data_IF_619779624985
#
_entry.id   IF_619779624985
#
_cell.length_a   1.000
_cell.length_b   1.000
_cell.length_c   1.000
_cell.angle_alpha   90.00
_cell.angle_beta   90.00
_cell.angle_gamma   90.00
#
_symmetry.space_group_name_H-M   'P 1'
#
loop_
_entity.id
_entity.type
_entity.pdbx_description
1 polymer ?
#
# COMPACT_ATOMS: atom_id res chain seq x y z
N UNK A 1 20.57 -4.51 34.64
CA UNK A 1 20.84 -3.44 33.88
C UNK A 1 19.74 -4.31 32.35
N UNK A 2 18.40 -3.80 32.26
CA UNK A 2 17.29 -4.71 31.30
C UNK A 2 17.72 -3.67 30.71
N UNK A 3 18.00 -4.90 29.26
CA UNK A 3 17.91 -5.37 27.99
C UNK A 3 17.92 -3.80 27.15
N UNK A 4 19.62 -3.22 27.18
CA UNK A 4 20.31 -2.65 26.36
C UNK A 4 20.64 -3.19 24.65
N UNK A 5 19.69 -3.05 24.09
CA UNK A 5 20.06 -3.10 22.77
C UNK A 5 21.25 -2.51 21.96
N UNK A 6 22.10 -3.13 21.18
CA UNK A 6 23.14 -2.74 21.04
C UNK A 6 23.02 -1.18 20.03
N UNK A 7 23.74 -0.44 20.12
CA UNK A 7 23.68 0.71 19.87
C UNK A 7 24.19 0.71 18.30
N UNK A 8 24.55 -0.40 17.72
CA UNK A 8 24.83 -1.00 16.19
C UNK A 8 23.70 -1.69 15.61
N UNK A 9 22.39 -1.55 16.39
CA UNK A 9 21.09 -2.37 15.75
C UNK A 9 20.32 -1.19 16.41
N UNK A 10 19.94 -0.06 16.87
CA UNK A 10 19.56 1.28 16.95
C UNK A 10 19.63 2.06 15.77
N UNK A 11 20.95 2.08 14.95
CA UNK A 11 20.95 2.77 13.72
C UNK A 11 20.15 2.14 12.59
N UNK A 12 20.42 1.06 12.68
CA UNK A 12 19.59 0.07 11.63
C UNK A 12 18.36 0.09 11.48
N UNK A 13 17.44 0.61 12.75
CA UNK A 13 15.80 1.00 12.61
C UNK A 13 15.30 2.09 12.51
N UNK A 14 16.53 3.01 12.56
CA UNK A 14 16.45 4.70 12.60
C UNK A 14 16.39 5.20 11.07
N UNK A 15 16.90 4.30 10.04
CA UNK A 15 16.50 4.62 8.57
C UNK A 15 15.51 4.07 8.17
N UNK A 16 15.00 5.41 7.03
CA UNK A 16 13.92 5.34 7.29
C UNK A 16 12.96 4.09 5.71
N UNK A 17 11.68 3.26 5.58
CA UNK A 17 10.94 3.26 6.32
C UNK A 17 11.22 1.81 6.88
N UNK A 18 11.27 1.70 8.26
CA UNK A 18 11.53 -0.08 8.87
C UNK A 18 10.41 -0.71 8.45
N UNK A 19 10.36 -1.99 7.32
CA UNK A 19 9.04 -2.90 6.97
C UNK A 19 8.91 -3.50 8.10
N UNK A 20 7.71 -3.45 8.56
CA UNK A 20 7.15 -4.38 9.63
C UNK A 20 7.82 -5.77 9.88
N UNK A 21 7.89 -6.41 8.88
CA UNK A 21 8.24 -7.62 8.20
C UNK A 21 10.09 -7.66 9.40
N UNK A 22 10.80 -6.94 8.71
CA UNK A 22 11.76 -7.18 9.75
C UNK A 22 12.00 -6.76 11.17
N UNK A 23 11.18 -6.19 11.64
CA UNK A 23 11.03 -5.48 12.87
C UNK A 23 10.39 -7.09 14.21
N UNK A 24 9.18 -7.68 12.97
CA UNK A 24 8.77 -9.25 13.39
C UNK A 24 10.11 -10.20 12.95
N UNK A 25 10.77 -10.41 11.82
CA UNK A 25 12.30 -11.88 12.27
C UNK A 25 12.60 -11.40 12.70
N UNK A 26 13.92 -10.10 13.31
CA UNK A 26 14.38 -9.96 14.23
C UNK A 26 13.82 -10.22 16.01
N UNK A 27 12.70 -9.90 15.97
CA UNK A 27 11.90 -10.04 16.85
C UNK A 27 11.73 -11.89 17.50
N UNK A 28 11.72 -12.33 16.38
CA UNK A 28 11.86 -13.61 16.08
C UNK A 28 13.08 -14.58 16.07
N UNK A 29 13.84 -13.82 15.79
CA UNK A 29 15.55 -14.43 15.92
C UNK A 29 15.95 -13.87 17.40
N UNK A 30 15.57 -12.91 17.99
CA UNK A 30 15.97 -12.54 19.39
C UNK A 30 14.89 -12.47 20.53
N UNK A 31 14.53 -14.09 21.32
CA UNK A 31 13.07 -14.17 21.88
C UNK A 31 13.67 -13.42 23.28
N UNK A 32 14.88 -12.88 23.51
CA UNK A 32 15.31 -12.31 24.90
C UNK A 32 14.71 -11.42 24.51
N UNK A 33 14.38 -10.64 23.82
CA UNK A 33 14.27 -8.60 23.45
C UNK A 33 12.52 -8.61 24.03
N UNK A 34 12.12 -8.03 24.63
CA UNK A 34 10.52 -7.75 24.41
C UNK A 34 10.06 -6.90 23.76
N UNK A 35 8.62 -7.06 23.32
CA UNK A 35 8.25 -6.29 22.05
C UNK A 35 7.91 -4.99 22.29
N UNK A 36 7.34 -5.46 23.76
CA UNK A 36 7.06 -4.01 24.05
C UNK A 36 7.83 -2.69 24.43
N UNK A 37 9.73 -3.20 24.68
CA UNK A 37 10.72 -2.22 25.01
C UNK A 37 10.81 -2.03 23.63
N UNK A 38 11.16 -2.75 22.35
CA UNK A 38 11.53 -2.35 21.49
C UNK A 38 10.50 -1.44 20.57
N UNK A 39 9.32 -1.44 20.38
CA UNK A 39 8.22 -0.91 19.76
C UNK A 39 8.05 0.51 20.73
N UNK A 40 8.59 0.69 21.79
CA UNK A 40 8.77 2.11 22.47
C UNK A 40 9.84 3.10 22.46
N UNK A 41 11.43 2.17 22.03
CA UNK A 41 12.58 2.70 21.22
C UNK A 41 12.22 3.15 19.72
N UNK A 42 11.26 2.34 18.61
CA UNK A 42 11.02 2.29 17.37
C UNK A 42 10.36 3.50 16.73
N UNK A 43 9.27 4.11 18.18
CA UNK A 43 8.15 4.56 18.28
C UNK A 43 6.84 4.24 17.34
N UNK A 44 6.85 2.97 17.16
CA UNK A 44 5.99 1.84 17.03
C UNK A 44 4.97 1.29 17.42
N UNK A 45 3.57 1.50 17.83
CA UNK A 45 2.39 0.77 18.61
C UNK A 45 2.56 -0.61 18.43
N UNK A 46 2.51 -1.10 19.52
CA UNK A 46 2.93 -2.82 19.79
C UNK A 46 1.58 -3.61 18.95
N UNK A 47 0.46 -2.94 18.89
CA UNK A 47 -0.75 -3.32 18.36
C UNK A 47 -0.26 -3.62 16.37
N UNK A 48 0.26 -3.00 16.21
CA UNK A 48 0.85 -2.70 14.82
C UNK A 48 1.75 -4.63 14.84
N UNK A 49 2.53 -4.84 15.61
CA UNK A 49 2.95 -6.30 15.44
C UNK A 49 2.09 -7.19 15.72
N UNK A 50 1.40 -6.84 16.33
CA UNK A 50 -0.17 -8.32 16.83
C UNK A 50 -0.96 -8.07 15.87
N UNK A 51 -1.25 -7.42 15.37
CA UNK A 51 -2.29 -6.70 13.75
C UNK A 51 -1.61 -7.38 12.89
N UNK A 52 0.02 -7.34 12.06
CA UNK A 52 0.82 -7.99 11.32
C UNK A 52 0.83 -9.25 11.63
N UNK A 53 1.33 -10.05 12.55
CA UNK A 53 1.38 -11.39 12.89
C UNK A 53 0.03 -11.89 12.98
N UNK A 54 -1.33 -11.36 13.37
CA UNK A 54 -2.24 -11.39 12.78
C UNK A 54 -2.65 -11.52 11.32
N UNK A 55 -2.34 -10.70 10.86
CA UNK A 55 -2.84 -10.86 8.89
C UNK A 55 -1.77 -11.76 8.55
N UNK A 56 -0.66 -11.82 9.02
CA UNK A 56 -0.05 -13.10 8.17
C UNK A 56 -0.85 -14.51 7.91
N UNK A 57 -1.24 -14.60 9.57
CA UNK A 57 -1.75 -16.13 9.71
C UNK A 57 -3.26 -16.44 8.80
N UNK A 58 -3.40 -14.85 8.52
CA UNK A 58 -5.07 -14.62 7.94
C UNK A 58 -4.81 -14.89 6.41
N UNK A 59 -3.40 -14.15 5.88
CA UNK A 59 -2.87 -14.35 4.40
C UNK A 59 -3.07 -16.02 3.90
N UNK A 60 -3.91 -16.74 3.84
CA UNK A 60 -3.57 -18.33 2.72
C UNK A 60 -2.71 -17.58 2.12
N UNK A 61 -2.03 -18.52 1.79
CA UNK A 61 -1.00 -18.47 0.00
C UNK A 61 -2.38 -18.52 -0.90
N UNK A 62 -2.85 -17.69 -1.21
CA UNK A 62 -3.35 -17.97 -2.65
C UNK A 62 -3.30 -16.51 -2.82
N UNK A 63 -2.87 -16.03 -4.43
CA UNK A 63 -3.62 -15.29 -5.47
C UNK A 63 -5.33 -15.27 -5.45
N UNK A 64 -5.37 -14.40 -6.29
CA UNK A 64 -6.58 -14.07 -6.12
C UNK A 64 -7.55 -12.72 -5.23
N UNK A 65 -7.05 -11.67 -5.33
CA UNK A 65 -8.22 -9.96 -5.18
C UNK A 65 -9.30 -10.55 -5.58
N UNK A 66 -10.18 -10.35 -4.07
CA UNK A 66 -11.54 -9.87 -4.26
C UNK A 66 -12.39 -10.18 -2.85
N UNK A 67 -11.75 -8.74 -2.40
CA UNK A 67 -11.85 -8.23 -0.65
C UNK A 67 -13.56 -7.53 -1.15
N UNK A 68 -14.10 -7.59 -0.28
CA UNK A 68 -15.55 -7.23 0.02
C UNK A 68 -16.04 -8.12 1.60
N UNK A 69 -15.18 -8.17 2.25
CA UNK A 69 -15.89 -8.70 3.58
C UNK A 69 -15.93 -7.75 4.65
N UNK A 70 -17.20 -7.47 5.27
CA UNK A 70 -17.66 -6.95 6.80
C UNK A 70 -18.00 -8.21 7.47
N UNK A 71 -17.12 -8.57 8.44
CA UNK A 71 -16.67 -9.44 9.32
C UNK A 71 -17.50 -9.84 10.41
N UNK A 72 -18.34 -10.92 10.44
CA UNK A 72 -19.05 -11.45 11.62
C UNK A 72 -18.43 -12.76 11.97
N UNK A 73 -18.10 -12.44 13.25
CA UNK A 73 -17.58 -13.48 14.60
C UNK A 73 -18.47 -14.26 14.73
N UNK A 74 -18.78 -15.55 14.09
CA UNK A 74 -18.59 -16.95 14.92
C UNK A 74 -17.96 -17.72 14.58
N UNK A 75 -17.67 -18.72 15.46
CA UNK A 75 -16.91 -19.82 15.58
C UNK A 75 -17.59 -21.17 14.80
N UNK A 76 -17.18 -21.36 14.10
CA UNK A 76 -17.26 -23.46 13.29
C UNK A 76 -16.75 -23.04 11.99
N UNK A 77 -16.25 -23.02 12.02
CA UNK A 77 -15.01 -23.94 10.66
C UNK A 77 -15.97 -24.90 9.76
N UNK A 78 -17.32 -25.03 9.72
CA UNK A 78 -18.20 -25.52 8.99
C UNK A 78 -17.71 -25.76 7.72
N UNK A 79 -17.04 -26.48 7.57
CA UNK A 79 -16.42 -27.23 6.01
C UNK A 79 -18.04 -27.14 5.23
N UNK A 80 -17.95 -25.42 4.48
CA UNK A 80 -19.61 -25.44 3.81
C UNK A 80 -19.92 -26.51 2.65
N UNK A 81 -20.50 -27.36 2.83
CA UNK A 81 -20.38 -28.76 1.79
C UNK A 81 -20.77 -27.91 0.53
N UNK A 82 -21.71 -27.11 0.23
CA UNK A 82 -21.85 -26.83 -0.89
C UNK A 82 -21.19 -25.23 -1.33
N UNK A 83 -20.88 -24.55 -2.64
CA UNK A 83 -20.76 -23.94 -3.07
C UNK A 83 -21.29 -22.57 -3.02
N UNK A 84 -21.31 -21.32 -3.20
CA UNK A 84 -22.34 -19.83 -3.12
C UNK A 84 -23.47 -20.27 -4.51
N UNK A 85 -22.68 -20.76 -5.74
CA UNK A 85 -23.38 -20.57 -7.07
C UNK A 85 -24.32 -22.03 -6.91
N UNK A 86 -23.76 -23.31 -6.10
CA UNK A 86 -24.35 -24.70 -5.67
C UNK A 86 -25.67 -23.92 -5.06
N UNK A 87 -25.58 -23.49 -4.14
CA UNK A 87 -26.75 -23.00 -2.94
C UNK A 87 -27.43 -22.16 -3.56
N UNK A 88 -27.33 -21.06 -4.34
CA UNK A 88 -28.36 -20.45 -5.70
C UNK A 88 -28.87 -21.02 -6.44
N UNK A 89 -28.18 -22.58 -7.36
CA UNK A 89 -28.87 -23.25 -8.20
C UNK A 89 -29.88 -24.52 -7.59
N UNK A 90 -29.92 -25.08 -6.62
CA UNK A 90 -30.56 -25.36 -5.73
C UNK A 90 -31.84 -24.42 -5.21
N UNK A 91 -31.11 -22.96 -4.46
CA UNK A 91 -32.53 -22.73 -4.57
C UNK A 91 -33.10 -22.26 -5.56
N UNK A 92 -32.99 -21.85 -6.29
CA UNK A 92 -33.79 -21.66 -7.98
C UNK A 92 -34.27 -23.17 -8.18
N UNK A 93 -33.67 -24.31 -8.53
CA UNK A 93 -34.81 -25.39 -8.89
C UNK A 93 -36.05 -25.57 -7.41
N UNK A 94 -35.25 -25.21 -6.18
CA UNK A 94 -36.57 -25.72 -5.29
C UNK A 94 -37.65 -24.59 -5.50
N UNK A 95 -37.69 -23.26 -6.15
CA UNK A 95 -38.44 -22.49 -6.20
C UNK A 95 -39.69 -23.00 -7.25
N UNK A 96 -38.84 -23.61 -8.27
CA UNK A 96 -39.58 -24.03 -9.91
C UNK A 96 -40.34 -25.47 -9.30
N UNK A 97 -39.46 -26.03 -8.56
CA UNK A 97 -40.51 -27.28 -7.80
C UNK A 97 -41.80 -27.22 -7.39
N UNK A 98 -42.55 -28.12 -7.45
CA UNK A 98 -43.76 -28.65 -7.14
C UNK A 98 -43.81 -29.33 -5.57
N UNK A 99 -44.63 -29.16 -4.13
CA UNK A 99 -44.57 -29.72 -3.10
C UNK A 99 -43.60 -30.89 -2.86
N UNK A 100 -44.26 -31.70 -3.98
CA UNK A 100 -43.54 -33.43 -3.95
C UNK A 100 -41.78 -33.43 -4.31
N UNK A 101 -41.88 -32.57 -5.38
CA UNK A 101 -40.53 -32.14 -5.74
C UNK A 101 -39.34 -31.63 -4.85
N UNK A 102 -39.97 -30.72 -4.26
CA UNK A 102 -39.12 -29.95 -3.22
C UNK A 102 -38.81 -31.07 -2.03
N UNK A 103 -39.45 -31.54 -1.36
CA UNK A 103 -39.27 -33.07 -0.50
C UNK A 103 -38.34 -34.16 -1.17
N UNK A 104 -38.68 -34.20 -2.39
CA UNK A 104 -37.45 -35.21 -3.01
C UNK A 104 -36.12 -34.83 -3.27
N UNK A 105 -36.30 -33.17 -3.37
CA UNK A 105 -34.89 -32.69 -3.82
C UNK A 105 -34.29 -32.47 -2.41
N UNK A 106 -34.62 -31.85 -1.30
CA UNK A 106 -33.93 -31.57 -0.07
C UNK A 106 -33.36 -33.34 0.31
N UNK A 107 -34.14 -34.21 0.39
CA UNK A 107 -33.71 -35.83 1.03
C UNK A 107 -32.68 -36.05 -0.52
N UNK A 108 -32.59 -35.50 -1.64
CA UNK A 108 -31.91 -36.11 -2.58
C UNK A 108 -30.65 -35.12 -1.98
N UNK A 109 -30.36 -34.01 -1.71
CA UNK A 109 -29.26 -33.07 -1.62
C UNK A 109 -28.99 -33.69 0.12
N UNK A 110 -29.77 -33.78 1.12
CA UNK A 110 -29.56 -34.10 2.59
C UNK A 110 -29.62 -32.66 3.04
N UNK A 111 -30.71 -31.62 2.47
CA UNK A 111 -31.03 -30.62 3.25
C UNK A 111 -32.33 -30.71 4.27
N UNK A 112 -32.60 -29.34 5.05
CA UNK A 112 -33.51 -29.36 6.02
C UNK A 112 -34.28 -27.96 5.13
N UNK A 113 -35.49 -28.05 5.26
CA UNK A 113 -36.36 -26.84 5.09
C UNK A 113 -35.99 -25.57 5.76
N UNK A 114 -34.95 -25.64 6.65
CA UNK A 114 -34.83 -24.75 7.53
C UNK A 114 -33.59 -24.04 6.60
N UNK A 115 -32.26 -24.95 6.09
CA UNK A 115 -31.27 -24.61 5.70
C UNK A 115 -31.70 -23.77 4.05
N UNK A 116 -33.01 -24.07 3.28
CA UNK A 116 -33.17 -23.39 2.50
C UNK A 116 -34.32 -21.81 2.69
N UNK A 117 -34.18 -21.94 3.66
CA UNK A 117 -35.45 -20.95 4.00
C UNK A 117 -34.08 -19.84 4.59
N UNK A 118 -33.08 -20.11 5.41
CA UNK A 118 -31.66 -19.15 6.11
C UNK A 118 -30.99 -19.31 4.45
N UNK A 119 -30.88 -19.73 3.56
CA UNK A 119 -30.24 -19.15 2.18
C UNK A 119 -31.11 -18.40 1.57
N UNK A 120 -32.62 -18.18 1.53
CA UNK A 120 -33.38 -17.45 0.94
C UNK A 120 -33.58 -15.82 1.54
N UNK A 121 -33.45 -15.93 2.65
CA UNK A 121 -33.01 -14.59 3.58
C UNK A 121 -32.01 -14.31 3.21
N UNK A 122 -30.80 -15.10 3.32
CA UNK A 122 -29.47 -14.38 2.69
C UNK A 122 -29.93 -13.76 1.58
N UNK A 123 -29.88 -14.23 0.42
CA UNK A 123 -29.70 -13.76 -1.07
C UNK A 123 -31.09 -12.69 -0.52
N UNK A 124 -32.39 -12.49 0.34
CA UNK A 124 -32.87 -11.69 0.06
C UNK A 124 -32.18 -10.36 0.75
N UNK A 125 -31.41 -10.22 1.47
CA UNK A 125 -31.00 -9.03 2.38
C UNK A 125 -29.71 -8.55 1.70
N UNK A 126 -28.94 -9.61 1.16
CA UNK A 126 -28.07 -9.32 -0.10
C UNK A 126 -28.54 -8.44 -1.31
N UNK A 127 -29.50 -8.74 -1.52
CA UNK A 127 -30.49 -7.99 -2.95
C UNK A 127 -31.06 -6.76 -2.27
N UNK A 128 -31.72 -7.09 -1.11
CA UNK A 128 -31.78 -5.24 -0.37
C UNK A 128 -30.93 -4.34 -0.66
N UNK A 129 -29.97 -4.85 0.00
CA UNK A 129 -28.92 -4.02 0.03
C UNK A 129 -28.43 -3.57 -0.90
N UNK A 130 -27.95 -4.39 -1.81
CA UNK A 130 -27.17 -4.07 -3.16
C UNK A 130 -28.29 -2.96 -3.88
N UNK A 131 -29.58 -3.48 -4.02
CA UNK A 131 -30.96 -2.26 -4.71
C UNK A 131 -31.02 -1.46 -4.18
N UNK A 132 -30.72 -1.55 -2.74
CA UNK A 132 -31.39 -0.54 -1.34
C UNK A 132 -29.99 0.58 -1.21
N UNK A 133 -28.83 0.30 -1.72
CA UNK A 133 -27.96 1.14 -1.63
C UNK A 133 -28.15 1.70 -3.49
N UNK A 134 -28.64 2.75 -3.20
CA UNK A 134 -28.83 3.97 -4.06
C UNK A 134 -27.45 4.42 -4.70
N UNK A 135 -26.65 4.25 -5.52
CA UNK A 135 -25.88 4.26 -6.09
C UNK A 135 -25.28 5.56 -6.04
N UNK A 136 -24.13 5.83 -4.92
CA UNK A 136 -23.85 7.37 -4.55
C UNK A 136 -23.12 7.76 -5.75
N UNK A 137 -23.78 8.52 -5.94
CA UNK A 137 -23.39 9.56 -7.10
C UNK A 137 -21.47 9.87 -6.53
N UNK A 138 -20.99 8.83 -6.66
CA UNK A 138 -19.46 8.85 -6.35
C UNK A 138 -19.00 10.25 -7.57
N UNK A 139 -19.85 11.19 -7.47
CA UNK A 139 -19.18 12.15 -8.42
C UNK A 139 -18.17 13.34 -7.76
N UNK A 140 -19.01 13.31 -6.11
CA UNK A 140 -17.80 13.74 -5.29
C UNK A 140 -16.72 13.45 -4.59
N UNK A 141 -15.27 13.84 -5.40
CA UNK A 141 -14.07 13.59 -5.18
C UNK A 141 -14.38 13.95 -3.26
N UNK A 142 -13.55 12.70 -2.91
CA UNK A 142 -13.66 12.71 -0.97
C UNK A 142 -12.53 14.09 -1.17
N UNK A 143 -13.01 14.47 0.20
CA UNK A 143 -12.21 16.04 0.42
C UNK A 143 -10.83 15.69 0.25
N UNK A 144 -10.31 14.66 0.85
CA UNK A 144 -9.00 14.01 0.96
C UNK A 144 -8.26 13.67 -0.57
N UNK A 145 -8.94 13.46 -1.59
CA UNK A 145 -8.61 13.52 -3.16
C UNK A 145 -8.40 14.67 -3.33
N UNK A 146 -9.45 16.36 -3.48
CA UNK A 146 -8.90 17.39 -3.85
C UNK A 146 -8.07 17.32 -3.15
N UNK A 147 -7.66 17.21 -1.61
CA UNK A 147 -6.58 17.82 -0.94
C UNK A 147 -5.32 17.17 -1.87
N UNK A 148 -5.09 15.83 -1.94
CA UNK A 148 -3.88 15.19 -2.61
C UNK A 148 -3.79 16.07 -4.12
N UNK A 149 -4.92 16.58 -4.87
CA UNK A 149 -4.77 17.17 -5.87
C UNK A 149 -4.23 18.26 -6.11
N UNK A 150 -4.51 18.97 -4.98
CA UNK A 150 -4.02 20.24 -4.54
C UNK A 150 -2.51 20.20 -4.02
N UNK A 151 -1.98 19.30 -3.19
CA UNK A 151 -0.79 19.28 -2.56
C UNK A 151 0.37 18.78 -4.07
N UNK A 152 -0.16 17.94 -4.85
CA UNK A 152 0.36 17.61 -5.90
C UNK A 152 0.48 18.76 -7.02
N UNK A 153 -0.31 19.69 -6.96
CA UNK A 153 -0.41 20.76 -7.75
C UNK A 153 0.53 21.93 -6.96
N UNK A 154 0.80 22.11 -5.83
CA UNK A 154 1.69 22.81 -5.49
C UNK A 154 3.29 22.75 -5.48
N UNK A 155 3.38 21.11 -5.17
CA UNK A 155 5.39 20.56 -5.66
C UNK A 155 5.53 20.26 -6.54
N UNK A 156 4.00 20.15 -8.16
CA UNK A 156 5.24 20.46 -9.31
C UNK A 156 5.17 22.08 -9.62
N UNK A 157 4.11 22.98 -9.18
CA UNK A 157 4.69 24.21 -9.33
C UNK A 157 6.44 24.41 -8.70
N UNK A 158 6.47 24.30 -7.18
CA UNK A 158 7.89 24.27 -6.58
C UNK A 158 9.01 23.45 -7.46
N UNK A 159 8.67 22.34 -7.97
CA UNK A 159 9.46 21.39 -9.20
C UNK A 159 9.97 22.60 -10.03
N UNK A 160 9.03 23.04 -10.60
CA UNK A 160 8.97 23.75 -12.35
C UNK A 160 9.69 25.22 -11.28
N UNK A 161 9.60 25.61 -10.59
CA UNK A 161 10.83 26.73 -9.94
C UNK A 161 12.23 26.79 -10.06
N UNK A 162 12.24 25.61 -8.84
CA UNK A 162 13.33 25.01 -8.93
C UNK A 162 14.33 24.55 -9.84
N UNK A 163 13.45 24.41 -10.78
CA UNK A 163 14.47 23.64 -12.23
C UNK A 163 14.59 24.85 -13.08
N UNK A 164 14.14 25.89 -13.29
CA UNK A 164 13.93 27.21 -13.55
C UNK A 164 15.54 28.20 -12.88
N UNK A 165 15.30 27.77 -11.91
CA UNK A 165 16.31 28.58 -10.87
C UNK A 165 17.57 27.55 -10.82
N UNK A 166 17.70 26.36 -11.25
CA UNK A 166 18.52 25.72 -11.14
C UNK A 166 19.79 25.61 -12.62
N UNK A 167 18.63 26.06 -13.97
CA UNK A 167 19.12 26.56 -15.09
C UNK A 167 19.93 27.46 -15.65
N UNK A 168 19.22 28.68 -14.39
CA UNK A 168 19.86 30.00 -14.50
C UNK A 168 21.12 29.98 -13.75
N UNK A 169 21.02 29.03 -12.70
CA UNK A 169 22.46 29.10 -12.06
C UNK A 169 23.76 28.08 -13.01
N UNK A 170 23.24 26.99 -13.57
CA UNK A 170 24.39 26.27 -14.50
C UNK A 170 24.40 27.49 -15.41
N UNK A 171 23.86 28.30 -16.11
CA UNK A 171 24.02 29.18 -17.74
C UNK A 171 24.77 30.08 -17.16
N UNK A 172 25.17 31.08 -15.30
CA UNK A 172 25.70 31.85 -15.29
C UNK A 172 27.21 31.24 -14.86
N UNK A 173 26.97 30.21 -14.30
CA UNK A 173 28.39 29.36 -14.21
C UNK A 173 29.01 29.20 -15.61
N UNK A 174 28.44 28.69 -16.52
CA UNK A 174 29.14 28.59 -17.95
C UNK A 174 29.63 29.83 -18.07
N UNK A 175 28.79 31.27 -18.13
CA UNK A 175 29.42 32.04 -18.61
C UNK A 175 30.23 32.37 -18.07
N UNK A 176 30.95 32.68 -16.58
CA UNK A 176 31.92 32.88 -15.91
C UNK A 176 32.96 31.90 -16.54
N UNK A 177 33.13 30.70 -16.80
CA UNK A 177 34.02 29.74 -17.15
C UNK A 177 34.51 30.31 -18.24
N UNK A 178 33.78 30.18 -19.88
CA UNK A 178 33.74 30.81 -20.68
C UNK A 178 34.55 32.65 -20.96
N UNK A 179 33.99 33.27 -20.00
CA UNK A 179 34.66 34.79 -19.76
C UNK A 179 36.15 34.35 -19.16
N UNK A 180 36.37 33.53 -18.52
CA UNK A 180 37.78 33.15 -17.56
C UNK A 180 38.40 32.49 -18.80
N UNK A 181 37.81 31.42 -19.80
CA UNK A 181 38.43 30.99 -20.75
C UNK A 181 39.07 32.08 -21.76
N UNK A 182 38.43 33.22 -22.51
CA UNK A 182 38.87 34.01 -22.86
C UNK A 182 39.83 34.96 -22.48
N UNK A 183 39.84 35.43 -20.88
CA UNK A 183 40.63 36.00 -20.39
C UNK A 183 42.00 35.46 -20.93
N UNK A 184 41.89 33.96 -20.66
CA UNK A 184 43.58 32.82 -20.51
C UNK A 184 44.30 32.87 -21.68
N UNK A 185 43.10 33.08 -22.89
CA UNK A 185 43.77 32.78 -24.33
C UNK A 185 43.92 34.16 -24.47
N UNK A 186 43.50 35.40 -24.15
CA UNK A 186 44.37 36.84 -24.42
C UNK A 186 45.44 36.98 -23.17
N UNK A 187 45.85 36.25 -22.35
CA UNK A 187 47.16 36.84 -21.55
C UNK A 187 48.26 35.33 -22.14
N UNK A 188 47.77 34.40 -22.87
CA UNK A 188 48.36 33.61 -23.27
C UNK A 188 49.24 33.79 -25.11
N UNK A 189 48.14 34.64 -25.48
CA UNK A 189 48.46 35.42 -26.59
C UNK A 189 49.61 36.35 -26.79
N UNK A 190 49.19 37.48 -25.45
CA UNK A 190 50.42 38.60 -24.84
C UNK A 190 51.36 38.00 -24.66
N UNK A 191 51.64 37.09 -23.51
CA UNK A 191 52.97 36.24 -23.58
C UNK A 191 53.90 35.38 -24.94
N UNK A 192 52.69 35.08 -25.76
CA UNK A 192 53.36 34.74 -26.97
C UNK A 192 54.15 35.94 -27.80
N UNK A 193 53.59 37.18 -27.93
CA UNK A 193 53.80 38.24 -28.64
C UNK A 193 55.07 38.66 -27.57
N UNK A 194 55.30 38.99 -26.58
CA UNK A 194 56.45 38.98 -25.63
C UNK A 194 57.79 38.48 -26.19
N UNK A 195 57.04 37.13 -25.69
CA UNK A 195 58.65 36.09 -26.01
C UNK A 195 59.02 36.50 -27.36
N UNK A 196 58.00 36.28 -28.51
CA UNK A 196 58.22 36.91 -29.88
C UNK A 196 59.52 38.10 -30.00
N UNK A 197 59.31 39.11 -29.33
CA UNK A 197 59.85 40.67 -29.32
C UNK A 197 60.88 40.37 -28.48
N UNK A 198 60.83 39.43 -27.59
CA UNK A 198 62.38 39.39 -26.91
C UNK A 198 63.60 38.31 -27.69
N UNK A 199 62.90 37.99 -28.87
CA UNK A 199 64.16 36.78 -29.75
C UNK A 199 64.53 37.60 -30.97
N UNK A 200 63.91 38.76 -31.11
CA UNK A 200 64.47 39.43 -32.30
C UNK A 200 65.35 40.45 -32.14
N UNK A 201 65.92 40.31 -30.95
CA UNK A 201 66.74 41.26 -30.63
C UNK A 201 68.66 40.86 -30.42
#
# INVERSE_FOLDING_TARGET
MKNLLDPKLLARFQERPTPTNEIVDFLDTHPDISTVNLCRIIEISPSQIYNYRANLKRKPNNVEENDDSVESKSSSKSFNRYTAEEKFSLLENYLKADDQGKAKLLRKYGLYDSDIKRWRDQVKNASLEVLGKRKQRSDKKSEDQIEIERLQQELQEQEKTTAKLSTLLVLQKNFRYAKKERLNLNIEEKKRVIKNCSRGY
#
